data_IF_363175979851
#
_entry.id   IF_363175979851
#
_cell.length_a   1.000
_cell.length_b   1.000
_cell.length_c   1.000
_cell.angle_alpha   90.00
_cell.angle_beta   90.00
_cell.angle_gamma   90.00
#
_symmetry.space_group_name_H-M   'P 1'
#
loop_
_entity.id
_entity.type
_entity.pdbx_description
1 polymer ?
#
# COMPACT_ATOMS: atom_id res chain seq x y z
N UNK A 1 27.53 -4.70 -24.50
CA UNK A 1 28.39 -5.15 -23.07
C UNK A 1 28.59 -3.81 -22.60
N UNK A 2 28.06 -3.95 -21.15
CA UNK A 2 28.02 -2.69 -19.81
C UNK A 2 29.52 -2.23 -19.86
N UNK A 3 29.72 -0.89 -19.90
CA UNK A 3 30.48 -0.40 -19.92
C UNK A 3 30.74 0.45 -18.69
N UNK A 4 32.14 1.08 -18.80
CA UNK A 4 32.10 1.86 -17.00
C UNK A 4 31.73 3.06 -16.96
N UNK A 5 31.31 3.76 -18.04
CA UNK A 5 30.02 4.79 -17.51
C UNK A 5 28.65 4.88 -17.43
N UNK A 6 28.52 3.70 -18.54
CA UNK A 6 27.22 3.35 -18.11
C UNK A 6 26.29 2.52 -17.18
N UNK A 7 27.47 1.97 -16.09
CA UNK A 7 27.45 1.51 -15.05
C UNK A 7 27.26 2.79 -13.90
N UNK A 8 28.09 3.75 -14.03
CA UNK A 8 28.88 5.23 -13.29
C UNK A 8 27.03 5.91 -13.21
N UNK A 9 26.48 6.32 -14.54
CA UNK A 9 25.29 6.86 -15.20
C UNK A 9 24.33 6.00 -13.98
N UNK A 10 24.00 4.51 -13.96
CA UNK A 10 23.01 3.44 -13.34
C UNK A 10 23.27 4.30 -11.75
N UNK A 11 24.30 4.34 -11.16
CA UNK A 11 24.58 4.43 -9.63
C UNK A 11 24.24 5.82 -9.11
N UNK A 12 24.88 6.92 -10.48
CA UNK A 12 24.05 8.04 -10.39
C UNK A 12 22.35 8.56 -10.33
N UNK A 13 22.31 7.93 -10.99
CA UNK A 13 20.40 7.46 -10.81
C UNK A 13 19.92 6.84 -9.45
N UNK A 14 20.53 5.82 -9.09
CA UNK A 14 19.89 5.65 -7.60
C UNK A 14 20.14 6.71 -6.58
N UNK A 15 21.48 7.52 -6.47
CA UNK A 15 21.48 8.48 -5.92
C UNK A 15 20.90 10.18 -6.12
N UNK A 16 20.47 10.28 -7.23
CA UNK A 16 19.19 11.13 -7.54
C UNK A 16 17.89 10.68 -7.14
N UNK A 17 17.33 9.58 -7.38
CA UNK A 17 16.52 9.15 -7.08
C UNK A 17 16.20 9.33 -5.68
N UNK A 18 16.93 8.51 -4.41
CA UNK A 18 16.90 8.90 -3.00
C UNK A 18 16.79 10.62 -3.25
N UNK A 19 17.30 11.13 -3.34
CA UNK A 19 17.17 12.60 -2.73
C UNK A 19 16.04 13.27 -3.81
N UNK A 20 15.50 12.58 -5.31
CA UNK A 20 13.89 13.01 -5.68
C UNK A 20 12.95 12.56 -4.92
N UNK A 21 12.61 11.24 -4.18
CA UNK A 21 11.91 10.94 -3.16
C UNK A 21 12.13 11.74 -2.04
N UNK A 22 13.26 12.21 -1.68
CA UNK A 22 13.28 13.38 -0.01
C UNK A 22 12.91 14.75 -0.83
N UNK A 23 12.78 14.84 -1.65
CA UNK A 23 12.25 16.21 -2.19
C UNK A 23 10.66 16.23 -2.51
N UNK A 24 10.39 15.32 -3.13
CA UNK A 24 8.70 14.78 -3.06
C UNK A 24 7.87 14.84 -1.67
N UNK A 25 8.33 14.37 -0.48
CA UNK A 25 8.20 14.11 0.80
C UNK A 25 8.27 15.54 1.30
N UNK A 26 8.76 16.04 1.26
CA UNK A 26 9.26 17.77 1.38
C UNK A 26 8.25 18.38 0.76
N UNK A 27 7.89 18.59 -0.13
CA UNK A 27 7.17 19.27 -1.29
C UNK A 27 5.30 19.00 -0.85
N UNK A 28 5.16 17.31 -0.41
CA UNK A 28 3.91 17.06 -0.13
C UNK A 28 3.61 17.50 1.51
N UNK A 29 4.66 17.26 2.16
CA UNK A 29 4.95 17.78 4.06
C UNK A 29 4.40 19.23 4.13
N UNK A 30 5.11 20.20 3.16
CA UNK A 30 4.92 21.63 3.03
C UNK A 30 3.90 21.86 2.51
N UNK A 31 3.01 21.38 2.02
CA UNK A 31 1.98 21.42 0.97
C UNK A 31 1.82 22.07 -0.24
N UNK A 32 2.94 22.15 -0.82
CA UNK A 32 3.79 23.38 -1.80
C UNK A 32 2.87 22.22 -3.21
N UNK A 33 2.93 20.83 -2.97
CA UNK A 33 2.00 20.53 -4.65
C UNK A 33 0.32 20.28 -4.55
N UNK A 34 0.35 20.80 -3.37
CA UNK A 34 -1.58 21.50 -3.22
C UNK A 34 -1.40 22.53 -3.79
N UNK A 35 -0.48 23.28 -3.31
CA UNK A 35 -0.64 25.20 -3.51
C UNK A 35 -0.33 25.28 -5.09
N UNK A 36 0.46 24.56 -5.70
CA UNK A 36 0.82 24.35 -7.14
C UNK A 36 -0.56 23.70 -7.94
N UNK A 37 -1.19 22.63 -7.49
CA UNK A 37 -2.37 22.42 -8.31
C UNK A 37 -3.65 23.20 -7.91
N UNK A 38 -3.84 24.22 -7.02
CA UNK A 38 -4.53 25.07 -6.62
C UNK A 38 -4.33 26.18 -8.18
N UNK A 39 -3.40 25.91 -8.28
CA UNK A 39 -3.26 27.52 -9.44
C UNK A 39 -2.43 26.73 -11.00
N UNK A 40 -3.25 26.35 -11.70
CA UNK A 40 -3.28 25.31 -12.89
C UNK A 40 -2.08 26.55 -13.88
N UNK A 41 -2.46 27.40 -13.79
CA UNK A 41 -1.85 28.88 -15.00
C UNK A 41 -0.74 28.68 -14.45
N UNK A 42 -0.12 28.34 -13.13
CA UNK A 42 1.09 28.29 -12.79
C UNK A 42 1.45 29.64 -12.04
N UNK A 43 2.13 29.90 -10.95
CA UNK A 43 3.00 30.71 -10.31
C UNK A 43 4.27 31.06 -10.40
N UNK A 44 4.62 32.39 -10.01
CA UNK A 44 5.85 32.68 -9.89
C UNK A 44 6.52 32.70 -8.45
N UNK A 45 7.88 32.14 -8.54
CA UNK A 45 8.56 31.91 -7.36
C UNK A 45 7.94 33.30 -6.12
N UNK A 46 8.08 34.41 -6.22
CA UNK A 46 7.82 35.19 -5.48
C UNK A 46 6.19 35.10 -4.86
N UNK A 47 5.55 35.14 -5.73
CA UNK A 47 3.78 34.88 -5.48
C UNK A 47 3.64 33.79 -4.39
N UNK A 48 4.62 32.52 -4.91
CA UNK A 48 4.54 31.07 -4.08
C UNK A 48 4.35 31.86 -2.72
N UNK A 49 5.74 32.00 -2.67
CA UNK A 49 6.75 32.37 -1.40
C UNK A 49 5.89 33.26 -0.64
N UNK A 50 5.43 34.84 -1.08
CA UNK A 50 4.33 35.76 -0.29
C UNK A 50 2.98 34.98 0.64
N UNK A 51 2.29 34.14 -0.86
CA UNK A 51 1.45 33.51 -0.61
C UNK A 51 1.51 32.36 0.85
N UNK A 52 2.05 31.32 0.58
CA UNK A 52 2.95 30.73 2.15
C UNK A 52 3.30 30.71 2.70
N UNK A 53 3.66 31.94 2.97
CA UNK A 53 4.87 32.41 4.42
C UNK A 53 6.20 31.77 3.77
N UNK A 54 6.77 31.67 2.97
CA UNK A 54 7.80 31.09 2.96
C UNK A 54 8.84 31.55 2.00
N UNK A 55 10.23 31.23 2.44
CA UNK A 55 11.28 31.86 1.60
C UNK A 55 11.59 31.64 0.27
N UNK A 56 11.73 32.87 -0.43
CA UNK A 56 11.61 33.34 -1.81
C UNK A 56 12.77 32.63 -2.60
N UNK A 57 14.06 32.80 -1.97
CA UNK A 57 15.04 31.71 -2.58
C UNK A 57 15.25 30.49 -2.21
N UNK A 58 14.76 29.70 -1.04
CA UNK A 58 14.11 28.19 -0.97
C UNK A 58 12.77 28.26 -1.67
N UNK A 59 11.97 28.86 -2.03
CA UNK A 59 11.12 28.72 -2.57
C UNK A 59 11.15 28.67 -4.43
N UNK A 60 12.16 29.43 -4.90
CA UNK A 60 12.63 29.70 -5.98
C UNK A 60 13.56 28.64 -6.39
N UNK A 61 14.46 27.82 -5.49
CA UNK A 61 15.08 26.58 -5.74
C UNK A 61 14.38 25.19 -5.96
N UNK A 62 13.04 25.31 -4.90
CA UNK A 62 11.85 24.19 -4.72
C UNK A 62 11.61 23.98 -6.47
N UNK A 63 11.13 25.51 -7.13
CA UNK A 63 10.62 25.41 -8.28
C UNK A 63 11.12 24.80 -9.41
N UNK A 64 12.18 25.22 -9.08
CA UNK A 64 13.76 25.22 -9.72
C UNK A 64 13.99 23.59 -10.30
N UNK A 65 14.52 23.27 -8.90
CA UNK A 65 14.20 21.52 -8.76
C UNK A 65 13.02 20.46 -8.62
N UNK A 66 11.89 21.26 -9.00
CA UNK A 66 10.54 20.45 -9.50
C UNK A 66 10.76 20.26 -11.27
N UNK A 67 11.10 21.75 -11.73
CA UNK A 67 11.04 21.49 -13.07
C UNK A 67 11.86 21.01 -13.62
N UNK A 68 13.51 20.55 -12.60
CA UNK A 68 14.90 19.60 -13.05
C UNK A 68 14.03 17.92 -13.11
N UNK A 69 13.05 17.55 -12.23
CA UNK A 69 13.14 16.74 -11.80
C UNK A 69 11.70 15.96 -13.00
N UNK A 70 11.27 16.81 -13.87
CA UNK A 70 10.10 16.92 -15.00
C UNK A 70 8.79 16.68 -14.11
N UNK A 71 8.57 17.15 -12.42
CA UNK A 71 7.27 16.98 -11.84
C UNK A 71 6.83 18.51 -11.93
N UNK A 72 7.30 19.49 -12.15
CA UNK A 72 6.89 20.94 -12.61
C UNK A 72 7.49 21.48 -14.44
N UNK A 73 6.49 21.85 -14.62
CA UNK A 73 6.63 23.04 -16.23
C UNK A 73 6.76 24.57 -15.69
N UNK A 74 7.51 24.50 -16.80
CA UNK A 74 7.79 26.39 -16.71
C UNK A 74 7.07 26.56 -18.16
N UNK A 75 6.09 27.73 -17.87
CA UNK A 75 6.06 28.68 -19.19
C UNK A 75 5.39 30.45 -18.56
N UNK A 76 6.21 30.81 -19.76
CA UNK A 76 6.44 32.14 -19.43
C UNK A 76 6.42 32.35 -17.95
N UNK A 77 7.55 32.17 -17.48
CA UNK A 77 7.97 32.54 -16.18
C UNK A 77 7.15 31.95 -14.81
N UNK A 78 6.35 31.49 -15.13
CA UNK A 78 5.55 30.65 -14.09
C UNK A 78 5.52 28.68 -14.25
N UNK A 79 5.49 28.69 -13.05
CA UNK A 79 5.55 27.31 -12.24
C UNK A 79 4.56 26.43 -12.16
N UNK A 80 4.11 25.31 -12.66
CA UNK A 80 3.20 24.30 -12.14
C UNK A 80 3.09 22.91 -12.49
N UNK A 81 2.39 21.84 -11.91
CA UNK A 81 2.68 20.98 -11.75
C UNK A 81 2.51 20.80 -13.59
N UNK A 82 3.16 19.40 -13.46
CA UNK A 82 3.35 18.62 -14.84
C UNK A 82 2.19 18.09 -15.19
N UNK A 83 1.60 17.59 -16.71
CA UNK A 83 0.62 16.84 -17.19
C UNK A 83 0.30 15.32 -16.18
N UNK A 84 -0.96 15.44 -15.18
CA UNK A 84 -0.67 14.34 -14.45
C UNK A 84 -0.01 13.88 -13.33
N UNK A 85 0.51 14.89 -12.94
CA UNK A 85 1.63 15.21 -11.68
C UNK A 85 0.56 15.82 -10.27
N UNK A 86 -0.66 16.30 -10.63
CA UNK A 86 -1.66 16.64 -9.75
C UNK A 86 -2.83 15.21 -8.93
N UNK A 87 -3.14 14.34 -9.64
CA UNK A 87 -3.60 13.30 -9.02
C UNK A 87 -2.39 12.29 -8.48
N UNK A 88 -1.24 12.80 -8.81
CA UNK A 88 -0.21 11.48 -8.39
C UNK A 88 0.36 12.27 -7.17
N UNK A 89 0.64 13.55 -6.58
CA UNK A 89 1.11 14.72 -5.86
C UNK A 89 0.33 15.19 -4.72
N UNK A 90 0.02 15.72 -5.23
CA UNK A 90 -1.32 16.92 -4.81
C UNK A 90 -2.72 16.38 -4.19
N UNK A 91 -3.29 15.37 -4.48
CA UNK A 91 -4.60 14.61 -4.12
C UNK A 91 -4.65 13.57 -3.53
N UNK A 92 -4.75 13.38 -2.18
CA UNK A 92 -4.44 12.52 -1.68
C UNK A 92 -5.80 11.32 -1.46
N UNK A 93 -6.76 11.84 -1.60
CA UNK A 93 -7.87 11.16 -2.28
C UNK A 93 -7.90 10.60 -3.30
N UNK A 94 -7.08 10.45 -4.09
CA UNK A 94 -7.00 9.83 -5.60
C UNK A 94 -6.48 8.49 -5.31
N UNK A 95 -6.81 7.46 -6.22
CA UNK A 95 -6.24 6.19 -6.12
C UNK A 95 -5.03 5.66 -6.56
N UNK A 96 -4.58 7.03 -7.55
CA UNK A 96 -3.56 6.91 -7.98
C UNK A 96 -2.21 7.83 -7.53
N UNK A 97 -2.94 8.66 -5.89
CA UNK A 97 -1.81 9.23 -4.99
C UNK A 97 -0.33 8.48 -4.84
N UNK A 98 0.41 8.95 -5.11
CA UNK A 98 1.90 8.10 -4.49
C UNK A 98 2.52 9.14 -3.49
N UNK A 99 2.31 10.68 -3.46
CA UNK A 99 2.54 11.22 -2.61
C UNK A 99 3.32 10.61 -0.71
N UNK A 100 2.21 9.74 -0.30
CA UNK A 100 2.58 9.50 0.65
C UNK A 100 3.69 8.07 0.82
N UNK A 101 4.27 7.34 -0.68
CA UNK A 101 4.85 6.89 -0.63
C UNK A 101 6.26 7.16 -0.69
N UNK A 102 6.45 8.69 -0.75
CA UNK A 102 7.87 9.17 -0.95
C UNK A 102 8.23 9.16 0.88
N UNK A 103 7.36 10.21 1.55
CA UNK A 103 7.28 9.82 3.21
C UNK A 103 7.02 8.69 4.01
N UNK A 104 6.82 7.66 3.51
CA UNK A 104 6.86 6.32 3.61
C UNK A 104 8.64 6.22 3.72
N UNK A 105 8.88 5.80 2.42
CA UNK A 105 10.34 5.61 2.31
C UNK A 105 11.47 6.71 3.13
N UNK A 106 10.87 7.53 3.15
CA UNK A 106 11.73 8.70 4.32
C UNK A 106 11.62 7.91 5.38
N UNK A 107 11.12 7.61 6.09
CA UNK A 107 10.57 6.97 7.67
C UNK A 107 11.38 5.42 7.68
N UNK A 108 11.00 4.94 6.78
CA UNK A 108 11.49 3.22 6.79
C UNK A 108 12.98 3.45 6.32
N UNK A 109 13.42 4.56 5.78
CA UNK A 109 15.00 4.84 5.45
C UNK A 109 15.64 4.76 6.73
N UNK A 110 15.15 5.08 8.24
CA UNK A 110 15.68 5.06 9.59
C UNK A 110 16.61 3.37 9.37
N UNK A 111 15.83 2.35 9.19
CA UNK A 111 15.74 0.94 9.58
C UNK A 111 17.20 0.61 8.80
N UNK A 112 17.93 1.76 8.00
CA UNK A 112 19.48 1.08 7.37
C UNK A 112 20.36 1.37 8.40
N UNK A 113 19.76 2.52 9.35
CA UNK A 113 20.66 2.25 10.30
C UNK A 113 21.51 1.12 11.22
N UNK A 114 20.37 0.00 11.54
CA UNK A 114 20.40 -0.83 12.16
C UNK A 114 20.74 -2.27 11.24
N UNK A 115 20.37 -2.60 9.90
CA UNK A 115 20.89 -3.48 9.23
C UNK A 115 22.05 -3.88 9.29
N UNK A 116 23.25 -2.86 9.15
CA UNK A 116 24.85 -3.29 9.11
C UNK A 116 24.83 -4.66 10.63
N UNK A 117 24.19 -4.20 11.71
CA UNK A 117 24.19 -4.79 12.52
C UNK A 117 23.68 -6.82 12.48
N UNK A 118 22.50 -6.63 12.01
CA UNK A 118 21.54 -7.43 11.15
C UNK A 118 22.24 -8.59 10.01
N UNK A 119 22.68 -7.89 9.43
CA UNK A 119 23.51 -8.18 8.14
C UNK A 119 24.83 -9.38 9.15
N UNK A 120 25.60 -8.92 10.08
CA UNK A 120 26.63 -9.59 10.81
C UNK A 120 26.25 -10.38 11.39
N UNK A 121 25.42 -10.14 12.51
CA UNK A 121 24.90 -10.97 13.86
C UNK A 121 23.65 -11.90 13.41
N UNK A 122 22.94 -11.23 12.52
CA UNK A 122 21.34 -12.39 11.91
C UNK A 122 20.16 -11.50 13.25
N UNK A 123 19.19 -11.78 13.02
CA UNK A 123 18.08 -11.45 14.00
C UNK A 123 17.46 -10.67 12.75
N UNK A 124 16.32 -10.00 13.58
CA UNK A 124 15.27 -9.16 13.01
C UNK A 124 14.95 -8.31 14.30
N UNK A 125 14.07 -7.07 12.98
CA UNK A 125 13.76 -5.60 13.76
C UNK A 125 12.48 -5.52 13.35
N UNK A 126 11.44 -6.37 14.34
CA UNK A 126 10.10 -6.25 14.00
C UNK A 126 9.40 -5.46 13.65
N UNK A 127 8.39 -5.06 13.11
CA UNK A 127 7.39 -4.22 12.67
C UNK A 127 6.85 -3.77 14.10
N UNK A 128 6.77 -4.37 15.00
CA UNK A 128 6.32 -4.06 16.46
C UNK A 128 7.23 -3.34 16.93
N UNK A 129 8.38 -3.40 16.63
CA UNK A 129 9.14 -2.59 17.38
C UNK A 129 9.69 -1.29 16.94
N UNK A 130 8.90 -0.61 15.63
CA UNK A 130 8.97 0.34 15.30
C UNK A 130 8.02 1.27 16.04
N UNK A 131 7.98 2.84 15.97
CA UNK A 131 7.10 3.90 16.34
C UNK A 131 5.90 4.27 15.89
N UNK A 132 5.23 5.17 15.99
CA UNK A 132 3.63 5.55 15.61
C UNK A 132 4.43 6.53 14.62
N UNK A 133 4.81 6.77 14.73
CA UNK A 133 5.41 7.75 12.70
C UNK A 133 5.38 6.34 11.98
N UNK A 134 5.98 5.27 12.27
CA UNK A 134 6.23 4.35 11.41
C UNK A 134 4.80 3.64 10.56
N UNK A 135 4.19 3.26 11.96
CA UNK A 135 3.25 2.52 11.97
C UNK A 135 1.94 3.85 11.19
N UNK A 136 2.06 4.82 11.58
CA UNK A 136 1.23 5.53 10.74
C UNK A 136 1.24 6.09 9.00
N UNK A 137 2.74 5.80 8.59
CA UNK A 137 3.31 5.91 7.42
C UNK A 137 2.56 4.68 6.56
N UNK A 138 2.79 3.68 7.31
CA UNK A 138 2.32 2.23 6.43
C UNK A 138 1.06 2.31 6.42
N UNK A 139 -0.16 2.80 6.65
CA UNK A 139 -1.26 2.95 6.81
C UNK A 139 -1.38 3.91 5.76
N UNK A 140 -1.01 4.95 5.83
CA UNK A 140 -1.33 5.98 4.58
C UNK A 140 -1.09 5.12 3.20
N UNK A 141 0.19 4.53 3.06
CA UNK A 141 0.73 3.80 1.86
C UNK A 141 -0.24 2.53 1.18
N UNK A 142 -1.07 2.32 2.70
CA UNK A 142 -1.85 1.00 2.22
C UNK A 142 -3.07 1.21 2.10
N UNK A 143 -3.46 2.58 2.52
CA UNK A 143 -4.60 3.25 2.06
C UNK A 143 -5.32 3.20 0.58
N UNK A 144 -4.42 3.95 0.41
CA UNK A 144 -4.89 3.57 -1.30
C UNK A 144 -5.06 2.03 -2.35
N UNK A 145 -4.15 1.11 -1.74
CA UNK A 145 -4.94 -0.50 -1.96
C UNK A 145 -6.38 -0.55 -1.45
N UNK A 146 -6.55 -0.26 -0.16
CA UNK A 146 -7.89 -0.39 0.48
C UNK A 146 -9.18 0.39 -0.46
N UNK A 147 -8.67 1.49 -0.90
CA UNK A 147 -9.57 2.61 -2.24
C UNK A 147 -10.16 1.41 -3.21
N UNK A 148 -8.25 1.16 -3.91
CA UNK A 148 -8.53 0.34 -5.23
C UNK A 148 -9.20 -1.01 -5.14
N UNK A 149 -8.94 -1.95 -3.86
CA UNK A 149 -10.04 -3.19 -3.90
C UNK A 149 -11.69 -2.68 -3.63
N UNK A 150 -12.07 -1.07 -3.24
CA UNK A 150 -13.40 -1.09 -2.82
C UNK A 150 -14.13 -0.55 -4.18
N UNK A 151 -13.28 0.28 -5.05
CA UNK A 151 -13.52 1.21 -5.65
C UNK A 151 -13.42 0.58 -7.70
N UNK A 152 -12.34 -0.27 -7.66
CA UNK A 152 -12.20 -0.96 -8.66
C UNK A 152 -12.30 -2.92 -8.75
N UNK A 153 -11.66 -3.53 -7.54
CA UNK A 153 -11.57 -4.85 -8.12
C UNK A 153 -12.85 -5.24 -7.89
N UNK A 154 -13.29 -5.20 -6.40
CA UNK A 154 -14.48 -5.61 -6.12
C UNK A 154 -16.01 -5.41 -6.96
N UNK A 155 -16.29 -4.00 -7.85
CA UNK A 155 -17.08 -3.80 -8.76
C UNK A 155 -16.78 -5.01 -9.71
N UNK A 156 -16.15 -4.75 -9.89
CA UNK A 156 -15.25 -5.96 -11.41
C UNK A 156 -15.61 -7.18 -11.21
N UNK A 157 -16.10 -7.65 -9.98
CA UNK A 157 -16.71 -9.43 -9.37
C UNK A 157 -17.87 -9.74 -9.77
N UNK A 158 -18.23 -10.47 -11.03
CA UNK A 158 -19.98 -10.71 -10.73
C UNK A 158 -20.71 -11.02 -9.87
N UNK A 159 -20.12 -11.88 -8.51
CA UNK A 159 -20.62 -11.70 -7.24
C UNK A 159 -21.04 -10.26 -6.60
N UNK A 160 -20.92 -9.28 -7.05
CA UNK A 160 -20.67 -7.79 -6.21
C UNK A 160 -20.95 -6.66 -7.21
N UNK A 161 -21.45 -7.21 -8.40
CA UNK A 161 -21.30 -6.49 -9.40
C UNK A 161 -22.61 -5.93 -9.27
N UNK A 162 -23.26 -4.29 -8.75
CA UNK A 162 -24.54 -4.46 -8.46
C UNK A 162 -25.33 -4.89 -7.29
N UNK A 163 -24.74 -5.05 -6.27
CA UNK A 163 -24.63 -6.11 -4.93
C UNK A 163 -23.87 -5.20 -3.74
N UNK A 164 -24.79 -4.24 -2.80
CA UNK A 164 -24.48 -4.19 -1.79
C UNK A 164 -24.68 -4.64 -0.31
N UNK A 165 -25.55 -5.69 -0.18
CA UNK A 165 -25.52 -6.46 0.81
C UNK A 165 -24.93 -7.94 0.95
N UNK A 166 -23.36 -7.31 1.33
CA UNK A 166 -22.91 -8.58 1.64
C UNK A 166 -22.02 -8.67 3.12
N UNK A 167 -21.43 -9.75 3.16
CA UNK A 167 -20.96 -10.27 4.70
C UNK A 167 -19.06 -9.86 4.33
N UNK A 168 -18.23 -9.58 5.09
CA UNK A 168 -16.96 -9.36 4.50
C UNK A 168 -16.06 -10.04 5.54
N UNK A 169 -15.47 -10.31 5.82
CA UNK A 169 -14.24 -10.58 6.42
C UNK A 169 -13.21 -9.84 6.37
N UNK A 170 -12.04 -9.63 7.06
CA UNK A 170 -10.79 -8.87 6.55
C UNK A 170 -9.91 -9.36 7.51
N UNK A 171 -9.01 -10.54 7.44
CA UNK A 171 -7.95 -10.91 8.12
C UNK A 171 -6.37 -10.16 7.97
N UNK A 172 -6.21 -9.47 9.36
CA UNK A 172 -5.17 -8.79 9.58
C UNK A 172 -5.38 -7.57 9.03
N UNK A 173 -6.61 -6.71 9.69
CA UNK A 173 -7.20 -5.66 9.02
C UNK A 173 -6.54 -4.55 9.33
N UNK A 174 -5.25 -4.46 10.36
CA UNK A 174 -4.78 -3.41 11.05
C UNK A 174 -6.06 -2.58 11.50
N UNK A 175 -5.65 -0.88 10.95
CA UNK A 175 -6.38 0.12 11.76
C UNK A 175 -7.83 0.28 10.89
N UNK A 176 -8.01 -0.76 9.65
CA UNK A 176 -9.58 -0.71 9.46
C UNK A 176 -9.41 -0.17 8.26
N UNK A 177 -8.31 0.05 7.10
CA UNK A 177 -8.54 1.29 6.17
C UNK A 177 -9.26 0.41 4.68
N UNK A 178 -8.83 -1.01 4.90
CA UNK A 178 -10.11 -2.00 4.08
C UNK A 178 -11.55 -2.39 4.42
N UNK A 179 -11.80 -1.49 5.26
CA UNK A 179 -12.95 -2.20 5.93
C UNK A 179 -13.95 -0.70 6.10
N UNK A 180 -13.12 0.54 6.33
CA UNK A 180 -13.93 1.75 5.92
C UNK A 180 -14.06 2.04 4.42
N UNK A 181 -13.11 1.74 3.41
CA UNK A 181 -13.53 1.67 2.08
C UNK A 181 -14.40 0.92 1.77
N UNK A 182 -14.25 -0.18 2.70
CA UNK A 182 -15.80 -1.01 1.85
C UNK A 182 -17.02 -0.43 2.37
N UNK A 183 -17.02 -0.27 3.72
CA UNK A 183 -18.47 0.46 4.31
C UNK A 183 -18.72 1.76 3.89
N UNK A 184 -18.00 2.76 2.74
CA UNK A 184 -18.05 3.58 2.74
C UNK A 184 -18.67 3.40 1.11
N UNK A 185 -18.12 2.51 0.25
CA UNK A 185 -18.77 1.86 -1.05
C UNK A 185 -19.68 0.88 -1.10
N UNK A 186 -20.02 0.68 0.36
CA UNK A 186 -21.33 -0.44 0.39
C UNK A 186 -22.07 -0.52 1.80
N UNK A 187 -22.99 0.53 1.41
CA UNK A 187 -23.92 1.00 2.91
C UNK A 187 -24.70 -0.27 3.31
N UNK A 188 -24.57 -1.23 2.67
CA UNK A 188 -25.94 -2.54 3.07
C UNK A 188 -24.75 -3.62 3.90
N UNK A 189 -23.41 -3.23 3.59
CA UNK A 189 -22.38 -4.41 3.93
C UNK A 189 -22.27 -4.82 5.26
N UNK A 190 -21.74 -5.79 6.00
CA UNK A 190 -21.63 -5.93 7.45
C UNK A 190 -20.06 -6.61 7.20
N UNK A 191 -19.27 -5.86 8.04
CA UNK A 191 -18.15 -6.13 7.70
C UNK A 191 -17.00 -6.50 9.00
N UNK A 192 -16.28 -7.56 9.20
CA UNK A 192 -15.53 -7.82 10.61
C UNK A 192 -14.18 -7.64 10.22
N UNK A 193 -13.69 -6.84 10.89
CA UNK A 193 -11.97 -7.26 10.68
C UNK A 193 -11.51 -8.15 11.88
N UNK A 194 -10.05 -9.33 11.59
CA UNK A 194 -9.78 -8.99 13.22
C UNK A 194 -8.32 -8.70 12.42
N UNK A 195 -7.08 -8.88 13.62
CA UNK A 195 -6.09 -8.25 13.53
C UNK A 195 -5.51 -8.55 15.38
N UNK A 196 -3.98 -9.01 14.59
CA UNK A 196 -3.30 -9.43 16.22
C UNK A 196 -2.66 -8.55 17.00
N UNK A 197 -2.67 -7.13 16.34
CA UNK A 197 -2.26 -6.04 17.16
C UNK A 197 -3.50 -5.67 17.57
N UNK A 198 -3.17 -5.46 19.19
CA UNK A 198 -4.33 -4.85 20.03
C UNK A 198 -4.81 -3.21 19.91
N UNK A 199 -4.00 -2.44 19.47
CA UNK A 199 -3.76 -0.68 19.28
C UNK A 199 -4.26 -0.40 17.99
N UNK A 200 -3.75 -1.58 17.01
CA UNK A 200 -4.62 -1.27 16.08
C UNK A 200 -6.38 -1.47 15.64
N UNK A 201 -6.48 -2.49 16.37
CA UNK A 201 -8.13 -2.91 16.70
C UNK A 201 -8.25 -1.64 17.23
N UNK A 202 -8.08 -1.42 18.20
CA UNK A 202 -8.83 -0.24 19.28
C UNK A 202 -9.00 1.16 17.76
N UNK A 203 -7.72 1.35 17.39
CA UNK A 203 -8.08 2.67 16.89
C UNK A 203 -8.73 2.60 15.15
N UNK A 204 -8.87 0.83 14.67
CA UNK A 204 -10.05 0.46 13.88
C UNK A 204 -11.70 1.19 14.33
N UNK A 205 -11.83 0.66 14.99
CA UNK A 205 -12.98 0.74 15.99
C UNK A 205 -13.30 2.18 16.04
N UNK A 206 -12.26 2.89 16.63
CA UNK A 206 -12.34 4.53 17.05
C UNK A 206 -12.90 5.17 15.65
N UNK A 207 -12.24 4.70 14.44
CA UNK A 207 -12.14 5.14 13.24
C UNK A 207 -13.37 4.95 12.71
N UNK A 208 -14.18 3.71 13.29
CA UNK A 208 -16.03 3.18 12.70
C UNK A 208 -16.73 4.05 13.44
N UNK A 209 -16.44 4.13 14.62
CA UNK A 209 -17.34 5.30 15.64
C UNK A 209 -17.54 6.79 14.84
N UNK A 210 -16.21 6.87 14.89
CA UNK A 210 -16.06 8.71 13.58
C UNK A 210 -17.10 8.87 12.72
N UNK A 211 -16.52 7.66 11.85
CA UNK A 211 -17.30 7.68 11.00
C UNK A 211 -18.66 7.20 11.15
N UNK A 212 -19.77 7.04 12.12
CA UNK A 212 -21.10 6.05 11.77
C UNK A 212 -21.06 5.04 11.81
N UNK A 213 -20.18 4.50 11.83
CA UNK A 213 -20.18 3.07 10.93
C UNK A 213 -20.37 1.57 12.22
N UNK A 214 -20.35 2.23 13.12
CA UNK A 214 -19.76 1.06 14.01
C UNK A 214 -21.17 -0.22 14.23
N UNK A 215 -22.53 0.06 13.73
CA UNK A 215 -23.03 -0.81 13.78
C UNK A 215 -23.29 -2.07 12.54
N UNK A 216 -22.24 -1.74 11.57
CA UNK A 216 -22.32 -2.70 10.93
C UNK A 216 -20.40 -3.17 10.54
N UNK A 217 -20.06 -2.15 11.29
CA UNK A 217 -18.47 -2.70 10.66
C UNK A 217 -17.75 -2.81 11.89
N UNK A 218 -17.06 -3.73 12.50
CA UNK A 218 -16.46 -4.19 13.93
C UNK A 218 -14.70 -4.76 13.58
N UNK A 219 -14.18 -4.53 14.19
CA UNK A 219 -12.61 -4.97 14.64
C UNK A 219 -12.35 -5.71 15.89
N UNK A 220 -11.74 -7.27 16.09
CA UNK A 220 -11.66 -8.21 16.88
C UNK A 220 -10.46 -8.41 17.21
N UNK A 221 -9.47 -8.23 17.98
CA UNK A 221 -8.05 -8.77 18.57
C UNK A 221 -8.43 -10.31 18.36
N UNK A 222 -7.61 -10.90 17.85
CA UNK A 222 -7.20 -12.06 16.95
C UNK A 222 -6.29 -12.87 15.78
N UNK A 223 -5.78 -13.63 16.65
CA UNK A 223 -4.84 -14.02 14.86
C UNK A 223 -5.77 -15.03 13.77
N UNK A 224 -5.13 -14.71 12.93
CA UNK A 224 -5.84 -14.88 11.57
C UNK A 224 -6.28 -16.72 11.34
N UNK A 225 -4.60 -17.23 11.77
CA UNK A 225 -5.34 -18.59 11.72
C UNK A 225 -6.26 -19.33 12.70
N UNK A 226 -6.20 -18.60 13.88
CA UNK A 226 -7.67 -18.83 15.26
C UNK A 226 -8.64 -18.29 15.08
N UNK A 227 -8.92 -17.57 13.48
CA UNK A 227 -10.30 -17.86 13.38
C UNK A 227 -11.36 -18.81 13.42
N UNK A 228 -12.00 -19.16 13.74
CA UNK A 228 -13.30 -20.41 13.56
C UNK A 228 -14.77 -20.00 13.09
N UNK A 229 -14.71 -19.69 12.10
CA UNK A 229 -16.29 -19.00 11.42
C UNK A 229 -16.51 -20.03 10.49
N UNK A 230 -17.71 -20.45 10.41
CA UNK A 230 -18.30 -21.47 9.46
C UNK A 230 -18.81 -20.47 8.57
N UNK A 231 -18.82 -20.65 7.24
CA UNK A 231 -19.92 -20.09 5.76
C UNK A 231 -20.62 -19.22 6.12
N UNK A 232 -19.90 -17.98 6.75
CA UNK A 232 -20.66 -16.96 7.12
C UNK A 232 -20.16 -15.44 6.31
N UNK A 233 -19.24 -15.36 4.95
CA UNK A 233 -19.00 -14.18 4.39
C UNK A 233 -19.18 -14.60 3.18
N UNK A 234 -19.55 -13.56 2.21
CA UNK A 234 -19.20 -13.90 0.87
C UNK A 234 -18.04 -13.36 0.27
N UNK A 235 -17.09 -12.27 1.68
CA UNK A 235 -15.90 -11.92 0.71
C UNK A 235 -15.09 -12.47 2.30
N UNK A 236 -13.63 -12.69 1.62
CA UNK A 236 -12.78 -12.61 2.80
C UNK A 236 -11.86 -12.44 1.74
N UNK A 237 -10.92 -10.90 2.94
CA UNK A 237 -9.53 -10.50 2.17
C UNK A 237 -8.69 -10.35 2.97
N UNK A 238 -7.66 -10.65 2.37
CA UNK A 238 -6.16 -10.68 3.28
C UNK A 238 -5.47 -9.83 2.05
N UNK A 239 -5.10 -8.35 2.66
CA UNK A 239 -4.47 -6.74 2.29
C UNK A 239 -3.63 -6.67 3.41
N UNK A 240 -1.78 -7.45 2.33
CA UNK A 240 -0.91 -7.38 2.43
C UNK A 240 -0.40 -8.27 4.43
N UNK A 241 -1.35 -9.17 3.89
CA UNK A 241 -0.66 -9.52 4.78
C UNK A 241 0.16 -11.04 5.09
N UNK A 242 -0.01 -12.21 3.81
CA UNK A 242 0.43 -13.16 3.64
C UNK A 242 2.06 -13.34 4.08
N UNK A 243 2.85 -11.81 3.22
CA UNK A 243 3.83 -11.91 3.27
C UNK A 243 4.80 -11.84 4.30
N UNK A 244 4.03 -10.71 5.73
CA UNK A 244 4.01 -10.51 7.47
C UNK A 244 3.73 -11.66 8.01
N UNK A 245 3.29 -12.74 7.64
CA UNK A 245 2.81 -13.85 8.69
C UNK A 245 4.28 -14.67 8.10
N UNK A 246 4.39 -15.99 9.65
CA UNK A 246 5.10 -16.50 9.58
C UNK A 246 5.09 -17.96 8.46
N UNK A 247 5.95 -18.40 7.90
CA UNK A 247 5.58 -19.50 6.89
C UNK A 247 4.32 -20.77 7.44
N UNK A 248 5.01 -20.93 8.23
CA UNK A 248 4.44 -22.30 9.20
C UNK A 248 2.94 -22.13 9.28
N UNK A 249 2.43 -20.63 9.67
CA UNK A 249 1.02 -20.70 9.90
C UNK A 249 0.07 -20.10 8.61
N UNK A 250 0.48 -19.81 7.15
CA UNK A 250 -0.13 -19.50 6.23
C UNK A 250 -1.13 -20.66 5.65
N UNK A 251 -0.65 -21.75 5.58
CA UNK A 251 -2.17 -22.82 5.56
C UNK A 251 -3.06 -22.78 6.52
N UNK A 252 -2.72 -22.93 7.63
CA UNK A 252 -4.02 -22.21 8.39
C UNK A 252 -4.67 -21.23 8.42
N UNK A 253 -4.29 -20.10 8.15
CA UNK A 253 -4.58 -19.17 8.00
C UNK A 253 -5.53 -19.04 6.60
N UNK A 254 -5.39 -19.26 5.25
CA UNK A 254 -6.36 -19.91 4.28
C UNK A 254 -7.00 -21.30 4.23
N UNK A 255 -6.75 -21.75 5.03
CA UNK A 255 -8.14 -22.61 5.66
C UNK A 255 -9.06 -22.19 6.78
N UNK A 256 -8.89 -21.06 7.34
CA UNK A 256 -9.72 -20.41 7.94
C UNK A 256 -10.36 -19.95 7.10
N UNK A 257 -9.92 -18.79 6.06
CA UNK A 257 -10.46 -17.90 5.00
C UNK A 257 -11.49 -19.29 4.32
N UNK A 258 -10.56 -20.36 3.79
CA UNK A 258 -11.68 -21.58 3.10
C UNK A 258 -13.08 -21.72 4.09
N UNK A 259 -12.93 -21.96 5.27
CA UNK A 259 -14.18 -22.24 6.08
C UNK A 259 -14.81 -21.52 6.72
N UNK A 260 -14.26 -20.23 6.69
CA UNK A 260 -14.97 -18.47 6.90
C UNK A 260 -16.50 -18.41 5.53
N UNK A 261 -15.67 -18.72 4.12
CA UNK A 261 -16.69 -18.54 3.35
C UNK A 261 -17.79 -19.00 2.74
N UNK A 262 -18.71 -18.49 2.37
CA UNK A 262 -20.15 -19.73 1.71
C UNK A 262 -19.65 -20.26 0.45
N UNK A 263 -20.40 -21.39 0.44
CA UNK A 263 -20.01 -21.65 -0.81
C UNK A 263 -20.08 -20.68 -1.77
N UNK A 264 -19.37 -20.75 -3.00
CA UNK A 264 -19.25 -19.50 -3.98
C UNK A 264 -19.09 -18.02 -3.41
N UNK A 265 -18.66 -17.85 -1.97
CA UNK A 265 -17.67 -16.51 -1.70
C UNK A 265 -16.27 -16.70 -2.50
N UNK A 266 -15.78 -15.37 -2.32
CA UNK A 266 -14.61 -15.03 -2.58
C UNK A 266 -13.35 -14.77 -1.50
N UNK A 267 -12.26 -15.64 -2.04
CA UNK A 267 -11.04 -15.01 -0.92
C UNK A 267 -10.61 -14.01 -1.95
N UNK A 268 -10.11 -12.70 -1.53
CA UNK A 268 -9.31 -11.76 -2.37
C UNK A 268 -8.01 -11.33 -1.46
N UNK A 269 -6.91 -12.22 -2.26
CA UNK A 269 -5.28 -11.56 -1.67
C UNK A 269 -4.66 -10.87 -2.74
N UNK A 270 -4.72 -9.51 -2.05
CA UNK A 270 -3.58 -8.54 -2.58
C UNK A 270 -2.30 -8.20 -1.71
N UNK A 271 -1.39 -8.89 -2.38
CA UNK A 271 0.25 -8.85 -2.01
C UNK A 271 1.03 -8.17 -2.89
N UNK A 272 2.13 -7.87 -2.31
CA UNK A 272 3.47 -7.47 -3.83
C UNK A 272 3.73 -8.92 -4.10
N UNK A 273 3.86 -8.54 -5.72
CA UNK A 273 4.27 -10.09 -6.51
C UNK A 273 5.28 -10.08 -6.66
N UNK A 274 6.12 -11.33 -5.70
CA UNK A 274 7.40 -11.45 -6.22
C UNK A 274 8.04 -12.90 -7.10
N UNK A 275 9.00 -12.13 -7.82
CA UNK A 275 9.07 -13.13 -8.94
C UNK A 275 9.52 -14.61 -8.67
N UNK A 276 8.97 -15.70 -9.31
CA UNK A 276 9.65 -16.86 -9.54
C UNK A 276 10.85 -17.90 -9.46
N UNK A 277 11.54 -16.63 -9.97
CA UNK A 277 12.77 -16.43 -10.52
C UNK A 277 14.03 -15.72 -10.08
N UNK A 278 15.24 -16.09 -9.98
CA UNK A 278 16.26 -14.84 -9.69
C UNK A 278 16.39 -14.19 -10.93
N UNK A 279 16.32 -14.37 -12.06
CA UNK A 279 16.24 -13.68 -13.25
C UNK A 279 15.51 -12.94 -13.35
N UNK A 280 14.17 -13.36 -13.20
CA UNK A 280 12.78 -12.27 -12.87
C UNK A 280 13.19 -11.16 -12.07
N UNK A 281 13.73 -11.19 -10.94
CA UNK A 281 14.16 -10.06 -10.42
C UNK A 281 14.91 -8.68 -11.15
N UNK A 282 15.47 -8.97 -12.31
CA UNK A 282 15.66 -7.83 -12.89
C UNK A 282 15.04 -7.10 -13.71
N UNK A 283 13.33 -7.63 -13.79
CA UNK A 283 12.36 -7.24 -14.15
C UNK A 283 11.25 -6.14 -13.22
N UNK A 284 11.70 -6.57 -11.86
CA UNK A 284 10.89 -6.73 -10.61
C UNK A 284 11.91 -6.32 -9.78
N UNK A 285 12.65 -4.54 -10.00
CA UNK A 285 13.46 -4.39 -8.91
C UNK A 285 13.03 -3.69 -7.98
N UNK A 286 11.85 -3.00 -7.58
CA UNK A 286 11.35 -2.53 -6.67
C UNK A 286 10.95 -4.06 -5.44
N UNK A 287 10.34 -5.01 -6.36
CA UNK A 287 10.00 -5.97 -5.57
C UNK A 287 11.11 -6.85 -4.90
N UNK A 288 12.28 -6.93 -5.40
CA UNK A 288 13.32 -7.30 -4.98
C UNK A 288 13.83 -5.78 -3.89
N UNK A 289 13.68 -4.98 -4.20
CA UNK A 289 14.14 -4.09 -2.79
C UNK A 289 13.28 -4.29 -1.98
N UNK A 290 12.21 -4.21 -1.51
CA UNK A 290 11.13 -4.43 -0.44
C UNK A 290 11.40 -5.79 -0.17
N UNK A 291 11.37 -7.27 -0.45
CA UNK A 291 11.65 -8.09 0.01
C UNK A 291 13.48 -8.00 0.68
N UNK A 292 14.46 -7.44 0.20
CA UNK A 292 15.75 -7.11 1.19
C UNK A 292 14.90 -7.08 2.30
N UNK A 293 14.35 -5.19 2.12
CA UNK A 293 13.68 -4.87 3.68
C UNK A 293 12.76 -5.83 4.49
N UNK A 294 11.68 -6.33 3.72
CA UNK A 294 11.34 -7.17 4.74
C UNK A 294 11.63 -8.62 5.21
N UNK A 295 12.87 -8.55 5.42
CA UNK A 295 13.59 -10.12 5.42
C UNK A 295 14.21 -9.41 6.99
N UNK A 296 14.39 -8.26 6.88
CA UNK A 296 14.86 -7.46 7.86
C UNK A 296 13.81 -7.71 9.22
N UNK A 297 12.80 -7.11 8.85
CA UNK A 297 11.32 -7.36 9.80
C UNK A 297 10.82 -8.71 10.03
N UNK A 298 11.62 -9.74 9.50
CA UNK A 298 11.26 -11.17 9.81
C UNK A 298 10.44 -11.33 8.44
N UNK A 299 9.66 -11.25 7.82
CA UNK A 299 9.17 -11.07 6.59
C UNK A 299 9.19 -11.94 5.54
N UNK A 300 8.64 -12.59 4.42
CA UNK A 300 9.10 -13.06 2.69
C UNK A 300 8.11 -12.64 2.30
N UNK A 301 8.37 -12.30 0.65
CA UNK A 301 7.31 -11.94 -0.29
C UNK A 301 6.70 -13.47 -0.46
N UNK A 302 5.92 -13.42 -1.12
CA UNK A 302 5.51 -14.71 -2.06
C UNK A 302 5.14 -14.82 -3.17
N UNK A 303 5.52 -15.17 -4.13
CA UNK A 303 5.27 -15.16 -5.33
C UNK A 303 3.99 -15.20 -6.40
N UNK A 304 3.20 -14.82 -7.03
CA UNK A 304 1.58 -15.32 -7.22
C UNK A 304 1.78 -16.62 -7.54
N UNK A 305 2.91 -17.85 -7.83
CA UNK A 305 2.64 -19.65 -8.20
C UNK A 305 2.77 -20.10 -6.70
N UNK A 306 3.22 -19.61 -5.82
CA UNK A 306 3.30 -19.71 -4.90
C UNK A 306 1.95 -19.41 -3.75
N UNK A 307 1.61 -18.39 -3.88
CA UNK A 307 0.31 -17.89 -3.11
C UNK A 307 -0.92 -18.87 -3.73
N UNK A 308 -0.88 -19.24 -5.16
CA UNK A 308 -1.78 -19.89 -5.80
C UNK A 308 -1.67 -21.61 -5.16
N UNK A 309 -0.52 -22.00 -5.26
CA UNK A 309 -0.50 -23.52 -4.45
C UNK A 309 -1.08 -23.47 -3.37
N UNK A 310 -0.56 -22.21 -2.05
CA UNK A 310 -0.77 -22.12 -0.86
C UNK A 310 -2.76 -22.17 -0.73
N UNK A 311 -3.43 -21.27 -1.95
CA UNK A 311 -5.00 -21.17 -1.89
C UNK A 311 -5.50 -22.21 -2.15
N UNK A 312 -4.96 -23.31 -3.28
CA UNK A 312 -5.49 -24.52 -3.71
C UNK A 312 -5.13 -25.60 -2.64
N UNK A 313 -4.07 -25.49 -1.49
CA UNK A 313 -4.29 -26.60 -0.82
C UNK A 313 -5.15 -26.38 -0.01
N UNK A 314 -5.35 -24.86 0.32
CA UNK A 314 -6.73 -25.04 1.41
C UNK A 314 -8.00 -25.38 0.67
N UNK A 315 -7.96 -25.64 -0.69
CA UNK A 315 -9.79 -26.24 -1.30
C UNK A 315 -10.09 -25.04 -1.69
N UNK A 316 -9.81 -23.94 -2.29
CA UNK A 316 -10.35 -22.81 -3.01
C UNK A 316 -9.74 -22.98 -4.61
N UNK A 317 -10.37 -22.68 -5.35
CA UNK A 317 -10.36 -22.77 -6.85
C UNK A 317 -9.90 -21.18 -6.89
N UNK A 318 -8.28 -21.03 -7.48
CA UNK A 318 -8.13 -19.65 -7.88
C UNK A 318 -8.54 -19.40 -9.59
N UNK A 319 -9.23 -18.44 -9.60
CA UNK A 319 -9.88 -18.11 -11.11
C UNK A 319 -9.14 -17.07 -11.44
N UNK A 320 -8.26 -15.59 -11.14
CA UNK A 320 -7.64 -15.05 -11.86
C UNK A 320 -6.33 -14.61 -10.95
N UNK A 321 -5.41 -14.24 -11.26
CA UNK A 321 -3.86 -13.28 -10.60
C UNK A 321 -4.16 -12.45 -12.01
N UNK A 322 -3.34 -11.03 -11.46
CA UNK A 322 -3.37 -9.81 -12.05
C UNK A 322 -2.37 -9.39 -11.04
N UNK A 323 -1.40 -8.55 -12.16
CA UNK A 323 -0.96 -7.34 -11.38
C UNK A 323 -1.05 -6.26 -11.90
N UNK A 324 -2.21 -5.29 -11.89
CA UNK A 324 -2.74 -4.45 -12.02
C UNK A 324 -1.52 -2.96 -12.31
N UNK A 325 -1.48 -2.36 -12.98
CA UNK A 325 -0.53 -1.39 -13.07
C UNK A 325 -0.82 -0.01 -12.30
N UNK A 326 0.15 0.60 -11.27
CA UNK A 326 1.93 0.63 -11.92
C UNK A 326 2.87 -0.67 -11.70
N UNK A 327 2.05 -2.06 -11.08
CA UNK A 327 2.44 -3.08 -10.87
C UNK A 327 3.11 -2.78 -9.41
N UNK A 328 2.62 -2.55 -8.22
CA UNK A 328 3.17 -2.63 -6.91
C UNK A 328 2.59 -3.91 -6.03
N UNK A 329 1.37 -4.19 -6.81
CA UNK A 329 0.69 -5.13 -6.00
C UNK A 329 0.08 -6.49 -7.18
N UNK A 330 0.28 -7.06 -6.32
CA UNK A 330 -0.80 -8.55 -7.57
C UNK A 330 -2.19 -8.92 -6.53
N UNK A 331 -2.95 -9.11 -7.48
CA UNK A 331 -4.01 -9.54 -7.17
C UNK A 331 -4.82 -11.07 -7.44
N UNK A 332 -4.89 -12.08 -6.20
CA UNK A 332 -5.32 -13.14 -6.21
C UNK A 332 -6.68 -13.14 -5.92
N UNK A 333 -7.55 -13.63 -7.36
CA UNK A 333 -8.95 -14.18 -6.90
C UNK A 333 -8.41 -15.62 -6.53
N UNK A 334 -9.67 -16.09 -5.64
CA UNK A 334 -10.12 -17.54 -5.37
C UNK A 334 -11.78 -17.64 -4.96
N UNK A 335 -12.08 -18.58 -4.89
CA UNK A 335 -13.44 -19.06 -4.81
C UNK A 335 -13.65 -20.48 -4.09
N UNK A 336 -14.57 -20.27 -3.00
CA UNK A 336 -15.12 -21.59 -2.36
C UNK A 336 -15.70 -22.57 -3.19
N UNK A 337 -15.73 -23.45 -3.97
CA UNK A 337 -16.15 -24.27 -4.50
C UNK A 337 -17.01 -25.15 -3.25
N UNK A 338 -18.14 -24.89 -4.22
CA UNK A 338 -19.40 -25.80 -2.93
C UNK A 338 -18.94 -27.62 -2.64
#
# INVERSE_FOLDING_TARGET
>A
MTDRVSQMQKLTQYFLGYNATRFIALGVESGLFQALAAAPEGVTPVDLAASHGLDAEYTRHFLQTGYALELLDLAGGRYRLAEHMAPLLARPEHNSYLGSLAGFHHISGRDFECMPALLKEGGTYTFQQHDADFIAAVAQVTAGIAGFVASSILPGLPEFAGRDDFRALDLGCGMGGTLLALARAYPKAELLGVDIEPRSVEQANARFAEAGLAQRVTAQVAAAEGVDLEARFDLVTLIQVLHETVPAVRADILAGAARALKPGGVLLVVDEPYPDTVEGLRAAQSCAMTQFIERFWGNELLSMSQQKALIEAAGLRVDAQMVPPPGLVGVTIARRVG
#
